data_IF_849424707323
#
_entry.id   IF_849424707323
#
_cell.length_a   1.000
_cell.length_b   1.000
_cell.length_c   1.000
_cell.angle_alpha   90.00
_cell.angle_beta   90.00
_cell.angle_gamma   90.00
#
_symmetry.space_group_name_H-M   'P 1'
#
loop_
_entity.id
_entity.type
_entity.pdbx_description
1 polymer ?
2 water ?
#
# COMPACT_ATOMS: atom_id res chain seq x y z
N UNK A 77 -3.51 9.39 -15.69
CA UNK A 77 -4.70 9.05 -14.92
C UNK A 77 -5.43 7.87 -15.57
N UNK A 78 -5.45 6.71 -14.89
CA UNK A 78 -5.95 5.49 -15.52
C UNK A 78 -6.82 4.70 -14.56
N UNK A 79 -7.73 3.91 -15.13
CA UNK A 79 -8.58 2.99 -14.39
C UNK A 79 -8.35 1.54 -14.78
N UNK A 80 -7.36 1.27 -15.62
CA UNK A 80 -7.14 -0.07 -16.11
C UNK A 80 -5.64 -0.31 -16.17
N UNK A 81 -5.21 -1.44 -15.60
CA UNK A 81 -3.77 -1.70 -15.53
C UNK A 81 -3.21 -1.99 -16.91
N UNK A 82 -3.89 -2.84 -17.68
CA UNK A 82 -3.48 -3.10 -19.05
C UNK A 82 -3.32 -1.80 -19.83
N UNK A 83 -4.28 -0.89 -19.67
CA UNK A 83 -4.20 0.40 -20.36
C UNK A 83 -3.02 1.21 -19.86
N UNK A 84 -2.83 1.27 -18.54
CA UNK A 84 -1.71 2.00 -17.97
C UNK A 84 -0.38 1.47 -18.50
N UNK A 85 -0.27 0.15 -18.66
CA UNK A 85 0.99 -0.47 -19.04
C UNK A 85 1.38 -0.21 -20.49
N UNK A 86 0.49 0.36 -21.30
CA UNK A 86 0.86 0.66 -22.68
C UNK A 86 1.86 1.81 -22.75
N UNK A 87 1.82 2.74 -21.80
CA UNK A 87 2.83 3.79 -21.66
C UNK A 87 3.17 3.94 -20.19
N UNK A 88 3.90 2.96 -19.63
CA UNK A 88 4.07 2.91 -18.17
C UNK A 88 4.70 4.15 -17.56
N UNK A 89 5.36 4.99 -18.35
CA UNK A 89 6.05 6.13 -17.79
C UNK A 89 5.19 7.39 -17.75
N UNK A 90 4.03 7.38 -18.38
CA UNK A 90 3.11 8.51 -18.37
C UNK A 90 2.04 8.40 -17.28
N UNK A 91 2.05 7.33 -16.49
CA UNK A 91 0.99 7.09 -15.52
C UNK A 91 1.44 7.65 -14.17
N UNK A 92 0.69 8.63 -13.66
CA UNK A 92 0.91 9.17 -12.33
C UNK A 92 -0.22 8.85 -11.35
N UNK A 93 -1.42 8.58 -11.84
CA UNK A 93 -2.56 8.27 -10.99
C UNK A 93 -3.24 7.04 -11.55
N UNK A 94 -3.44 6.03 -10.69
CA UNK A 94 -4.05 4.78 -11.11
C UNK A 94 -5.09 4.38 -10.08
N UNK A 95 -6.33 4.18 -10.54
CA UNK A 95 -7.46 3.82 -9.69
C UNK A 95 -7.92 2.43 -10.11
N UNK A 96 -7.49 1.42 -9.35
CA UNK A 96 -7.94 0.05 -9.55
C UNK A 96 -8.91 -0.41 -8.46
N UNK A 97 -9.63 0.52 -7.83
CA UNK A 97 -10.55 0.13 -6.78
C UNK A 97 -11.75 -0.61 -7.36
N UNK A 98 -12.32 -1.52 -6.56
CA UNK A 98 -13.55 -2.21 -6.93
C UNK A 98 -13.39 -3.01 -8.22
N UNK A 99 -12.23 -3.67 -8.38
CA UNK A 99 -11.95 -4.44 -9.59
C UNK A 99 -11.84 -5.93 -9.33
N UNK A 100 -12.22 -6.39 -8.13
CA UNK A 100 -12.24 -7.82 -7.78
C UNK A 100 -10.87 -8.49 -7.92
N UNK A 101 -9.79 -7.75 -7.67
CA UNK A 101 -8.44 -8.28 -7.86
C UNK A 101 -8.04 -9.20 -6.70
N UNK A 102 -7.54 -10.39 -7.03
CA UNK A 102 -6.96 -11.24 -6.00
C UNK A 102 -5.45 -11.16 -5.93
N UNK A 103 -4.79 -10.75 -7.01
CA UNK A 103 -3.37 -10.46 -6.99
C UNK A 103 -3.12 -9.13 -7.68
N UNK A 104 -2.03 -8.48 -7.28
CA UNK A 104 -1.54 -7.31 -7.98
C UNK A 104 -0.39 -7.75 -8.86
N UNK A 105 -0.53 -7.71 -10.19
CA UNK A 105 0.54 -8.21 -11.07
C UNK A 105 1.86 -7.49 -10.82
N UNK A 106 2.94 -8.26 -10.89
CA UNK A 106 4.27 -7.70 -10.73
C UNK A 106 4.60 -6.63 -11.78
N UNK A 107 3.88 -6.61 -12.90
CA UNK A 107 4.06 -5.57 -13.89
C UNK A 107 3.70 -4.18 -13.37
N UNK A 108 3.02 -4.09 -12.22
CA UNK A 108 2.77 -2.80 -11.59
C UNK A 108 4.08 -2.05 -11.39
N UNK A 109 5.19 -2.78 -11.23
CA UNK A 109 6.48 -2.17 -10.99
C UNK A 109 7.01 -1.33 -12.13
N UNK A 110 6.43 -1.44 -13.33
CA UNK A 110 6.92 -0.62 -14.43
C UNK A 110 6.40 0.81 -14.39
N UNK A 111 5.40 1.08 -13.54
CA UNK A 111 4.79 2.42 -13.44
C UNK A 111 5.61 3.27 -12.47
N UNK A 112 6.83 3.60 -12.89
CA UNK A 112 7.72 4.17 -11.90
C UNK A 112 7.47 5.66 -11.64
N UNK A 113 6.59 6.30 -12.40
CA UNK A 113 6.21 7.68 -12.09
C UNK A 113 4.96 7.75 -11.23
N UNK A 114 4.40 6.61 -10.86
CA UNK A 114 3.12 6.57 -10.16
C UNK A 114 3.22 7.32 -8.84
N UNK A 115 2.28 8.23 -8.60
CA UNK A 115 2.25 8.98 -7.34
C UNK A 115 1.06 8.63 -6.45
N UNK A 116 -0.07 8.23 -7.01
CA UNK A 116 -1.21 7.81 -6.21
C UNK A 116 -1.78 6.54 -6.79
N UNK A 117 -1.98 5.53 -5.94
CA UNK A 117 -2.47 4.21 -6.34
C UNK A 117 -3.62 3.82 -5.42
N UNK A 118 -4.82 3.60 -5.99
CA UNK A 118 -6.01 3.23 -5.23
C UNK A 118 -6.34 1.78 -5.56
N UNK A 119 -6.19 0.90 -4.57
CA UNK A 119 -6.51 -0.52 -4.71
C UNK A 119 -7.61 -0.94 -3.75
N UNK A 120 -8.40 0.00 -3.24
CA UNK A 120 -9.35 -0.35 -2.19
C UNK A 120 -10.52 -1.19 -2.74
N UNK A 121 -11.15 -1.95 -1.85
CA UNK A 121 -12.27 -2.83 -2.19
C UNK A 121 -11.90 -3.79 -3.32
N UNK A 122 -10.88 -4.60 -3.07
CA UNK A 122 -10.53 -5.71 -3.94
C UNK A 122 -10.40 -6.92 -3.02
N UNK A 123 -9.71 -7.98 -3.48
CA UNK A 123 -9.56 -9.18 -2.65
C UNK A 123 -8.09 -9.54 -2.44
N UNK A 124 -7.21 -8.53 -2.43
CA UNK A 124 -5.78 -8.78 -2.38
C UNK A 124 -5.39 -9.49 -1.08
N UNK A 125 -4.41 -10.38 -1.18
CA UNK A 125 -3.93 -11.15 -0.04
C UNK A 125 -2.57 -10.64 0.40
N UNK A 126 -1.77 -10.18 -0.55
CA UNK A 126 -0.52 -9.51 -0.20
C UNK A 126 -0.15 -8.63 -1.39
N UNK A 127 1.06 -8.07 -1.35
CA UNK A 127 1.59 -7.26 -2.42
C UNK A 127 2.88 -7.88 -2.95
N UNK A 128 3.13 -7.80 -4.25
CA UNK A 128 4.41 -8.29 -4.77
C UNK A 128 5.56 -7.42 -4.29
N UNK A 129 6.74 -8.02 -4.19
CA UNK A 129 7.91 -7.27 -3.75
C UNK A 129 8.26 -6.17 -4.74
N UNK A 130 7.79 -6.28 -5.99
CA UNK A 130 8.00 -5.26 -7.02
C UNK A 130 7.34 -3.94 -6.67
N UNK A 131 6.46 -3.91 -5.68
CA UNK A 131 5.92 -2.64 -5.20
C UNK A 131 7.05 -1.69 -4.82
N UNK A 132 8.23 -2.23 -4.47
CA UNK A 132 9.37 -1.39 -4.11
C UNK A 132 9.78 -0.45 -5.24
N UNK A 133 9.43 -0.74 -6.49
CA UNK A 133 9.85 0.12 -7.59
C UNK A 133 9.03 1.39 -7.72
N UNK A 134 7.92 1.51 -6.99
CA UNK A 134 7.06 2.70 -7.06
C UNK A 134 7.63 3.81 -6.17
N UNK A 135 8.85 4.24 -6.53
CA UNK A 135 9.62 5.13 -5.67
C UNK A 135 9.07 6.54 -5.60
N UNK A 136 8.17 6.91 -6.50
CA UNK A 136 7.51 8.21 -6.44
C UNK A 136 6.14 8.16 -5.79
N UNK A 137 5.74 7.01 -5.25
CA UNK A 137 4.39 6.85 -4.73
C UNK A 137 4.21 7.66 -3.46
N UNK A 138 3.12 8.42 -3.39
CA UNK A 138 2.79 9.27 -2.26
C UNK A 138 1.64 8.75 -1.42
N UNK A 139 0.65 8.10 -2.04
CA UNK A 139 -0.50 7.56 -1.33
C UNK A 139 -0.78 6.18 -1.87
N UNK A 140 -1.02 5.21 -0.98
CA UNK A 140 -1.33 3.84 -1.37
C UNK A 140 -2.56 3.41 -0.57
N UNK A 141 -3.67 3.15 -1.26
CA UNK A 141 -4.93 2.81 -0.60
C UNK A 141 -5.20 1.32 -0.80
N UNK A 142 -5.09 0.56 0.28
CA UNK A 142 -5.40 -0.87 0.29
C UNK A 142 -6.57 -1.18 1.22
N UNK A 143 -7.37 -0.17 1.56
CA UNK A 143 -8.52 -0.37 2.44
C UNK A 143 -9.44 -1.45 1.88
N UNK A 144 -9.98 -2.29 2.77
CA UNK A 144 -11.02 -3.26 2.38
C UNK A 144 -10.52 -4.25 1.33
N UNK A 145 -9.40 -4.91 1.65
CA UNK A 145 -8.98 -6.08 0.89
C UNK A 145 -8.98 -7.29 1.81
N UNK A 146 -8.11 -8.27 1.56
CA UNK A 146 -7.99 -9.45 2.41
C UNK A 146 -6.54 -9.68 2.80
N UNK A 147 -5.80 -8.59 3.00
CA UNK A 147 -4.35 -8.68 3.19
C UNK A 147 -4.02 -9.39 4.50
N UNK A 148 -3.14 -10.40 4.43
CA UNK A 148 -2.64 -11.04 5.64
C UNK A 148 -1.23 -10.62 6.01
N UNK A 149 -0.45 -10.17 5.04
CA UNK A 149 0.92 -9.75 5.28
C UNK A 149 1.30 -8.75 4.20
N UNK A 150 2.21 -7.87 4.55
CA UNK A 150 2.87 -6.95 3.63
C UNK A 150 4.31 -7.38 3.46
N UNK A 151 4.87 -7.30 2.26
CA UNK A 151 6.29 -7.60 2.10
C UNK A 151 7.12 -6.52 2.77
N UNK A 152 8.34 -6.91 3.19
CA UNK A 152 9.23 -5.94 3.83
C UNK A 152 9.55 -4.80 2.89
N UNK A 153 9.48 -5.06 1.58
CA UNK A 153 9.77 -4.06 0.56
C UNK A 153 8.87 -2.83 0.66
N UNK A 154 7.75 -2.92 1.38
CA UNK A 154 6.91 -1.74 1.60
C UNK A 154 7.71 -0.62 2.26
N UNK A 155 8.71 -0.97 3.08
CA UNK A 155 9.52 0.03 3.74
C UNK A 155 10.48 0.79 2.83
N UNK A 156 10.61 0.38 1.57
CA UNK A 156 11.44 1.12 0.63
C UNK A 156 10.72 2.30 -0.02
N UNK A 157 9.42 2.48 0.23
CA UNK A 157 8.62 3.51 -0.45
C UNK A 157 8.88 4.86 0.21
N UNK A 158 10.09 5.39 -0.04
CA UNK A 158 10.63 6.53 0.71
C UNK A 158 9.69 7.73 0.71
N UNK A 159 8.94 7.95 -0.37
CA UNK A 159 8.12 9.15 -0.48
C UNK A 159 6.72 8.96 0.07
N UNK A 160 6.40 7.78 0.59
CA UNK A 160 5.01 7.45 0.89
C UNK A 160 4.52 8.28 2.06
N UNK A 161 3.37 8.96 1.88
CA UNK A 161 2.79 9.79 2.93
C UNK A 161 1.48 9.26 3.48
N UNK A 162 0.74 8.46 2.72
CA UNK A 162 -0.53 7.93 3.19
C UNK A 162 -0.61 6.46 2.83
N UNK A 163 -1.03 5.64 3.79
CA UNK A 163 -1.16 4.21 3.57
C UNK A 163 -2.46 3.76 4.22
N UNK A 164 -3.40 3.28 3.41
CA UNK A 164 -4.69 2.86 3.92
C UNK A 164 -4.71 1.34 3.99
N UNK A 165 -4.82 0.81 5.21
CA UNK A 165 -4.83 -0.63 5.42
C UNK A 165 -6.07 -1.08 6.20
N UNK A 166 -7.08 -0.23 6.33
CA UNK A 166 -8.28 -0.57 7.09
C UNK A 166 -9.00 -1.76 6.48
N UNK A 167 -9.66 -2.54 7.34
CA UNK A 167 -10.51 -3.62 6.88
C UNK A 167 -9.80 -4.79 6.22
N UNK A 168 -8.59 -5.12 6.66
CA UNK A 168 -7.88 -6.26 6.10
C UNK A 168 -7.79 -7.36 7.17
N UNK A 169 -6.86 -8.30 7.00
CA UNK A 169 -6.68 -9.42 7.92
C UNK A 169 -5.25 -9.49 8.40
N UNK A 170 -4.61 -8.35 8.61
CA UNK A 170 -3.17 -8.34 8.81
C UNK A 170 -2.80 -9.01 10.13
N UNK A 171 -1.90 -10.00 10.06
CA UNK A 171 -1.41 -10.64 11.29
C UNK A 171 -0.37 -9.78 11.98
N UNK A 172 0.47 -9.09 11.21
CA UNK A 172 1.48 -8.18 11.76
C UNK A 172 1.84 -7.19 10.66
N UNK A 173 2.69 -6.21 11.01
CA UNK A 173 3.35 -5.33 10.05
C UNK A 173 4.85 -5.59 10.07
N UNK A 174 5.54 -5.51 8.94
CA UNK A 174 7.00 -5.68 8.96
C UNK A 174 7.67 -4.52 9.68
N UNK A 175 8.76 -4.83 10.40
CA UNK A 175 9.51 -3.79 11.10
C UNK A 175 10.01 -2.73 10.13
N UNK A 176 10.26 -3.11 8.88
CA UNK A 176 10.76 -2.18 7.88
C UNK A 176 9.78 -1.04 7.60
N UNK A 177 8.54 -1.13 8.09
CA UNK A 177 7.61 -0.02 7.87
C UNK A 177 8.10 1.21 8.60
N UNK A 178 8.90 1.03 9.66
CA UNK A 178 9.50 2.14 10.37
C UNK A 178 10.50 2.94 9.55
N UNK A 179 10.89 2.45 8.38
CA UNK A 179 11.75 3.22 7.49
C UNK A 179 10.97 4.22 6.66
N UNK A 180 9.64 4.23 6.78
CA UNK A 180 8.78 5.15 6.04
C UNK A 180 8.81 6.50 6.77
N UNK A 181 9.89 7.24 6.54
CA UNK A 181 10.08 8.48 7.29
C UNK A 181 9.11 9.58 6.88
N UNK A 182 8.45 9.47 5.73
CA UNK A 182 7.50 10.48 5.28
C UNK A 182 6.05 10.11 5.54
N UNK A 183 5.80 9.00 6.21
CA UNK A 183 4.43 8.52 6.39
C UNK A 183 3.73 9.35 7.46
N UNK A 184 2.62 9.99 7.08
CA UNK A 184 1.84 10.84 7.98
C UNK A 184 0.48 10.29 8.33
N UNK A 185 -0.12 9.49 7.46
CA UNK A 185 -1.49 9.02 7.64
C UNK A 185 -1.49 7.51 7.41
N UNK A 186 -1.89 6.76 8.43
CA UNK A 186 -1.95 5.30 8.37
C UNK A 186 -3.25 4.86 9.01
N UNK A 187 -4.04 4.08 8.29
CA UNK A 187 -5.29 3.56 8.80
C UNK A 187 -5.16 2.05 8.97
N UNK A 188 -5.43 1.57 10.19
CA UNK A 188 -5.34 0.15 10.51
C UNK A 188 -6.63 -0.40 11.11
N UNK A 189 -7.73 0.36 11.03
CA UNK A 189 -9.00 -0.07 11.62
C UNK A 189 -9.41 -1.45 11.12
N UNK A 190 -9.98 -2.25 12.02
CA UNK A 190 -10.55 -3.56 11.67
C UNK A 190 -9.49 -4.56 11.21
N UNK A 191 -8.26 -4.45 11.71
CA UNK A 191 -7.27 -5.54 11.60
C UNK A 191 -7.11 -6.10 13.01
N UNK A 192 -7.92 -7.11 13.32
CA UNK A 192 -8.03 -7.68 14.66
C UNK A 192 -6.68 -7.93 15.30
N UNK A 193 -5.82 -8.67 14.60
CA UNK A 193 -4.54 -9.11 15.15
C UNK A 193 -3.62 -7.95 15.54
N UNK A 194 -3.81 -6.77 14.95
CA UNK A 194 -2.96 -5.63 15.23
C UNK A 194 -3.40 -4.87 16.49
N UNK A 195 -4.63 -5.10 16.96
CA UNK A 195 -5.13 -4.34 18.12
C UNK A 195 -4.22 -4.46 19.34
N UNK A 196 -3.71 -5.64 19.70
CA UNK A 196 -2.76 -5.70 20.83
C UNK A 196 -1.41 -5.08 20.53
N UNK A 197 -1.10 -4.83 19.26
CA UNK A 197 0.19 -4.29 18.88
C UNK A 197 0.17 -2.77 18.71
N UNK A 198 -0.93 -2.11 19.07
CA UNK A 198 -1.09 -0.68 18.81
C UNK A 198 0.12 0.12 19.29
N UNK A 199 0.37 0.10 20.60
CA UNK A 199 1.42 0.94 21.17
C UNK A 199 2.77 0.66 20.52
N UNK A 200 3.07 -0.62 20.28
CA UNK A 200 4.29 -0.97 19.57
C UNK A 200 4.32 -0.33 18.18
N UNK A 201 3.19 -0.34 17.48
CA UNK A 201 3.17 0.23 16.14
C UNK A 201 3.34 1.74 16.19
N UNK A 202 2.76 2.41 17.19
CA UNK A 202 2.92 3.86 17.28
C UNK A 202 4.36 4.23 17.64
N UNK A 203 5.01 3.43 18.50
CA UNK A 203 6.41 3.68 18.80
C UNK A 203 7.29 3.47 17.58
N UNK A 204 6.85 2.64 16.64
CA UNK A 204 7.62 2.42 15.41
C UNK A 204 7.42 3.56 14.40
N UNK A 205 6.27 4.22 14.45
CA UNK A 205 5.93 5.31 13.53
C UNK A 205 5.51 6.51 14.38
N UNK A 206 6.44 7.09 15.14
CA UNK A 206 6.07 8.11 16.13
C UNK A 206 5.63 9.44 15.53
N UNK A 207 5.79 9.64 14.23
CA UNK A 207 5.33 10.87 13.60
C UNK A 207 4.14 10.64 12.68
N UNK A 208 3.49 9.48 12.78
CA UNK A 208 2.38 9.11 11.91
C UNK A 208 1.07 9.19 12.67
N UNK A 209 0.06 9.83 12.08
CA UNK A 209 -1.30 9.78 12.61
C UNK A 209 -1.89 8.42 12.27
N UNK A 210 -2.19 7.62 13.29
CA UNK A 210 -2.64 6.25 13.06
C UNK A 210 -4.10 6.14 13.47
N UNK A 211 -4.93 5.69 12.53
CA UNK A 211 -6.36 5.50 12.75
C UNK A 211 -6.67 4.00 12.92
#
# INVERSE_FOLDING_TARGET
MRGSHHHHHHGMASMTGGQQMGRDLYDDDDKDRWGSELEMTKSHSPIKHFRKKRMIFSIILLYCFGNLKAQEEEKGNYKDLAEALQNPKEVRILDLSENQLTILPKEIGKLQKLQLLDLSRNRLITLPKEIERLQNLLSLDLNENQLTTLPKEIGKLQKLQELGLSGNRLITLPKEIGQLKNLRWLSLKNNTALIPQKNKIQKLLPNTNIDF
#
